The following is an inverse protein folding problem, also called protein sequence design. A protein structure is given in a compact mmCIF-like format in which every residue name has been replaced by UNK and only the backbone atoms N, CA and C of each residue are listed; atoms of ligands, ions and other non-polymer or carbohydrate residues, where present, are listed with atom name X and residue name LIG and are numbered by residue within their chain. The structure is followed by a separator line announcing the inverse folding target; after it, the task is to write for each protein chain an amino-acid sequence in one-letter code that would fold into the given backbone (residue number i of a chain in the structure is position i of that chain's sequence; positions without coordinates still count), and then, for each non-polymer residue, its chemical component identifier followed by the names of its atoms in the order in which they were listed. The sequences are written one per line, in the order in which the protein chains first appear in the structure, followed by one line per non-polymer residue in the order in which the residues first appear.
data_IF_155093131647
#
_entry.id   IF_155093131647
#
_cell.length_a   1.000
_cell.length_b   1.000
_cell.length_c   1.000
_cell.angle_alpha   90.00
_cell.angle_beta   90.00
_cell.angle_gamma   90.00
#
_symmetry.space_group_name_H-M   'P 1'
#
loop_
_entity.id
_entity.type
_entity.pdbx_description
1 polymer ?
#
# COMPACT_ATOMS: atom_id res chain seq x y z
N UNK A 1 4.22 -27.35 11.68
CA UNK A 1 3.96 -28.95 12.29
C UNK A 1 2.23 -29.04 11.75
N UNK A 2 1.99 -29.94 11.59
CA UNK A 2 0.54 -29.73 11.55
C UNK A 2 0.05 -30.89 12.48
N UNK A 3 -1.21 -30.60 12.82
CA UNK A 3 -2.04 -31.09 13.88
C UNK A 3 -1.73 -33.13 13.91
N UNK A 4 -2.00 -33.23 12.42
CA UNK A 4 -1.35 -35.03 12.52
C UNK A 4 -0.85 -35.57 13.28
N UNK A 5 0.54 -34.27 12.94
CA UNK A 5 2.04 -34.90 13.07
C UNK A 5 2.24 -34.92 14.58
N UNK A 6 1.54 -34.29 15.67
CA UNK A 6 1.61 -34.04 17.40
C UNK A 6 0.97 -35.51 17.84
N UNK A 7 2.02 -35.73 18.74
CA UNK A 7 2.28 -36.78 20.03
C UNK A 7 0.16 -36.79 20.32
N UNK A 8 -0.17 -37.99 20.66
CA UNK A 8 -1.22 -38.45 21.27
C UNK A 8 -1.85 -37.16 22.45
N UNK A 9 -1.04 -37.25 23.18
CA UNK A 9 -1.42 -36.06 24.43
C UNK A 9 -1.42 -34.70 23.93
N UNK A 10 -0.74 -34.34 23.43
CA UNK A 10 -0.77 -33.23 22.59
C UNK A 10 -2.07 -32.27 21.63
N UNK A 11 -2.75 -33.61 20.94
CA UNK A 11 -3.96 -33.89 20.45
C UNK A 11 -5.10 -33.34 21.29
N UNK A 12 -4.87 -34.31 22.27
CA UNK A 12 -5.96 -34.42 23.61
C UNK A 12 -6.01 -33.05 24.05
N UNK A 13 -4.87 -32.14 24.39
CA UNK A 13 -4.54 -31.14 25.21
C UNK A 13 -5.43 -30.01 23.92
N UNK A 14 -5.05 -29.91 22.72
CA UNK A 14 -5.59 -28.78 21.77
C UNK A 14 -6.99 -29.28 21.77
N UNK A 15 -7.83 -30.60 21.52
CA UNK A 15 -9.16 -31.02 21.52
C UNK A 15 -9.81 -30.87 22.59
N UNK A 16 -9.78 -30.85 24.03
CA UNK A 16 -10.20 -30.32 24.81
C UNK A 16 -9.94 -29.21 25.73
N UNK A 17 -8.84 -27.96 25.27
CA UNK A 17 -9.16 -27.07 25.44
C UNK A 17 -10.17 -25.84 25.18
N UNK A 18 -11.00 -25.63 25.97
CA UNK A 18 -11.86 -24.35 25.53
C UNK A 18 -11.47 -23.32 24.88
N UNK A 19 -12.04 -22.92 23.87
CA UNK A 19 -12.04 -21.68 23.56
C UNK A 19 -13.39 -21.15 23.79
N UNK A 20 -12.55 -19.78 24.37
CA UNK A 20 -14.20 -18.86 24.40
C UNK A 20 -14.09 -17.96 23.18
N UNK A 21 -15.46 -18.27 22.44
CA UNK A 21 -15.87 -17.50 21.40
C UNK A 21 -16.61 -16.34 22.16
N UNK A 22 -16.02 -14.79 21.85
CA UNK A 22 -17.33 -13.39 21.70
C UNK A 22 -17.64 -13.00 20.66
N UNK A 23 -18.97 -13.09 20.85
CA UNK A 23 -19.91 -12.25 19.68
C UNK A 23 -19.74 -11.27 19.99
N UNK A 24 -19.77 -9.91 19.12
CA UNK A 24 -20.15 -8.73 19.13
C UNK A 24 -21.16 -8.39 17.85
N UNK A 25 -22.44 -7.89 18.65
CA UNK A 25 -23.37 -7.64 17.35
C UNK A 25 -23.30 -5.99 17.71
N UNK A 26 -23.23 -5.82 16.68
CA UNK A 26 -23.14 -4.07 16.25
C UNK A 26 -24.29 -3.84 15.13
N UNK A 27 -25.18 -3.05 15.84
CA UNK A 27 -26.68 -3.05 15.39
C UNK A 27 -26.43 -1.36 14.29
N UNK A 28 -25.31 -0.70 14.61
CA UNK A 28 -24.95 0.37 13.82
C UNK A 28 -24.15 0.16 12.63
N UNK A 29 -24.16 -0.49 11.89
CA UNK A 29 -23.55 -0.88 10.23
C UNK A 29 -22.70 0.27 10.28
N UNK A 30 -22.88 1.68 10.52
CA UNK A 30 -22.24 2.96 10.12
C UNK A 30 -21.27 2.72 11.01
N UNK A 31 -21.09 2.74 12.11
CA UNK A 31 -20.17 2.81 13.46
C UNK A 31 -19.26 1.16 13.25
N UNK A 32 -19.98 0.33 12.79
CA UNK A 32 -19.01 -1.21 13.12
C UNK A 32 -17.86 -1.10 13.15
N UNK A 33 -16.97 -0.15 11.46
CA UNK A 33 -16.02 -0.40 11.78
C UNK A 33 -15.13 0.21 13.32
N UNK A 34 -16.00 1.52 12.64
CA UNK A 34 -15.13 2.29 13.98
C UNK A 34 -15.00 1.79 15.60
N UNK A 35 -16.25 0.83 16.06
CA UNK A 35 -16.18 0.15 17.45
C UNK A 35 -15.16 -0.87 17.05
N UNK A 36 -15.25 -1.44 16.37
CA UNK A 36 -14.73 -3.09 16.36
C UNK A 36 -12.96 -2.41 16.17
N UNK A 37 -12.92 -1.94 15.69
CA UNK A 37 -11.02 -0.88 15.43
C UNK A 37 -11.11 -0.14 17.37
N UNK A 38 -11.84 0.25 17.69
CA UNK A 38 -11.81 0.76 19.38
C UNK A 38 -11.67 -0.48 20.22
N UNK A 39 -12.16 -1.76 19.96
CA UNK A 39 -12.12 -2.98 20.83
C UNK A 39 -11.11 -3.57 20.56
N UNK A 40 -10.50 -3.49 19.45
CA UNK A 40 -8.79 -4.10 19.03
C UNK A 40 -8.11 -3.51 19.44
N UNK A 41 -8.05 -2.20 19.43
CA UNK A 41 -7.45 -0.99 20.02
C UNK A 41 -7.37 -1.53 21.51
N UNK A 42 -8.47 -1.59 22.36
CA UNK A 42 -8.32 -1.85 24.26
C UNK A 42 -7.93 -3.44 24.25
N UNK A 43 -8.11 -3.97 23.09
CA UNK A 43 -7.41 -5.77 23.31
C UNK A 43 -6.02 -5.68 23.39
N UNK A 44 -5.87 -5.16 21.93
CA UNK A 44 -4.22 -4.79 22.14
C UNK A 44 -3.19 -4.12 23.14
N UNK A 45 -4.14 -3.20 24.25
CA UNK A 45 -3.44 -2.41 24.91
C UNK A 45 -2.72 -3.39 26.25
N UNK A 46 -3.47 -4.83 26.01
CA UNK A 46 -3.22 -5.76 27.81
C UNK A 46 -1.88 -6.52 27.24
N UNK A 47 -1.46 -6.26 25.76
CA UNK A 47 0.04 -7.32 25.42
C UNK A 47 0.94 -6.68 24.50
N UNK A 48 1.25 -7.55 23.54
CA UNK A 48 2.06 -6.71 22.63
C UNK A 48 1.24 -5.72 21.66
N UNK A 49 2.03 -4.65 21.84
CA UNK A 49 0.96 -3.39 20.39
C UNK A 49 1.58 -3.85 19.65
N UNK A 50 0.24 -4.46 18.40
CA UNK A 50 0.33 -4.97 17.53
C UNK A 50 0.70 -3.09 16.49
N UNK A 51 1.07 -3.61 15.16
CA UNK A 51 1.11 -2.36 14.21
C UNK A 51 -0.02 -2.00 13.32
N UNK A 52 0.09 -0.61 13.40
CA UNK A 52 -2.03 -0.49 12.40
C UNK A 52 -1.91 -1.43 11.27
N UNK A 53 -1.04 -2.13 10.57
CA UNK A 53 -1.21 -3.03 9.36
C UNK A 53 -1.89 -4.05 10.06
N UNK A 54 -1.06 -4.87 11.40
CA UNK A 54 -1.44 -6.25 11.72
C UNK A 54 -2.87 -5.79 12.97
N UNK A 55 -3.41 -4.66 12.89
CA UNK A 55 -4.88 -4.56 12.97
C UNK A 55 -5.58 -4.46 11.89
N UNK A 56 -5.32 -3.72 11.47
CA UNK A 56 -6.12 -4.14 9.87
C UNK A 56 -6.49 -5.12 9.30
N UNK A 57 -5.19 -6.04 9.21
CA UNK A 57 -5.43 -7.70 8.82
C UNK A 57 -6.31 -8.08 10.10
N UNK A 58 -6.61 -7.65 11.14
CA UNK A 58 -7.40 -8.78 12.12
C UNK A 58 -9.21 -7.50 12.09
N UNK A 59 -9.38 -6.89 11.55
CA UNK A 59 -10.11 -5.43 11.30
C UNK A 59 -10.70 -6.14 10.24
N UNK A 60 -10.46 -5.82 9.19
CA UNK A 60 -10.75 -5.95 7.65
C UNK A 60 -10.53 -7.22 6.43
N UNK A 61 -10.44 -8.29 7.41
CA UNK A 61 -10.41 -9.53 6.67
C UNK A 61 -11.72 -9.98 5.15
N UNK A 62 -10.88 -9.52 4.35
CA UNK A 62 -11.80 -9.57 2.77
C UNK A 62 -11.17 -10.26 1.48
N UNK A 63 -11.68 -10.66 0.31
CA UNK A 63 -10.92 -10.93 -0.74
C UNK A 63 -9.70 -10.24 -0.78
N UNK A 64 -10.08 -8.99 -0.99
CA UNK A 64 -8.75 -7.80 -1.44
C UNK A 64 -8.19 -8.07 -0.38
N UNK A 65 -7.90 -8.17 1.13
CA UNK A 65 -6.78 -8.52 1.86
C UNK A 65 -6.08 -9.63 1.76
N UNK A 66 -6.76 -10.89 1.35
CA UNK A 66 -6.42 -12.46 0.77
C UNK A 66 -5.44 -11.95 -0.11
N UNK A 67 -5.98 -11.32 -1.38
CA UNK A 67 -5.51 -10.96 -2.48
C UNK A 67 -3.77 -10.80 -2.19
N UNK A 68 -4.16 -9.74 -1.60
CA UNK A 68 -2.81 -8.60 -0.92
C UNK A 68 -1.92 -9.22 -0.20
N UNK A 69 -2.18 -10.55 0.59
CA UNK A 69 -1.36 -11.27 1.75
C UNK A 69 -0.75 -12.18 0.83
N UNK A 70 -1.40 -12.88 -0.23
CA UNK A 70 -1.05 -13.67 -0.87
C UNK A 70 -0.04 -12.98 -2.20
N UNK A 71 -0.14 -11.62 -2.51
CA UNK A 71 1.06 -11.34 -2.92
C UNK A 71 2.24 -11.12 -2.22
N UNK A 72 1.72 -10.43 -0.78
CA UNK A 72 2.69 -10.30 -0.15
C UNK A 72 3.95 -11.36 0.17
N UNK A 73 3.18 -12.47 0.52
CA UNK A 73 4.19 -13.67 0.53
C UNK A 73 4.99 -14.57 -0.91
N UNK A 74 3.94 -14.75 -1.94
CA UNK A 74 3.87 -15.58 -2.85
C UNK A 74 4.80 -15.04 -3.95
N UNK A 75 5.03 -13.20 -4.24
CA UNK A 75 5.31 -13.07 -5.44
C UNK A 75 6.77 -12.49 -5.46
N UNK A 76 7.54 -13.24 -6.19
CA UNK A 76 8.46 -13.77 -6.49
C UNK A 76 9.38 -11.79 -6.75
N UNK A 77 8.51 -11.24 -7.74
CA UNK A 77 9.13 -9.47 -8.22
C UNK A 77 8.74 -9.19 -6.98
N UNK A 78 7.95 -9.18 -6.04
CA UNK A 78 7.47 -8.15 -5.15
C UNK A 78 8.81 -8.54 -3.97
N UNK A 79 9.47 -9.51 -3.76
CA UNK A 79 10.15 -10.03 -2.44
C UNK A 79 11.30 -9.91 -3.20
N UNK A 80 11.64 -9.47 -4.63
CA UNK A 80 12.62 -9.16 -4.96
C UNK A 80 13.11 -7.56 -4.64
N UNK A 81 12.07 -6.81 -4.78
CA UNK A 81 12.21 -5.57 -4.61
C UNK A 81 11.96 -5.08 -3.32
N UNK A 82 11.22 -5.55 -2.23
CA UNK A 82 11.21 -5.26 -1.01
C UNK A 82 12.08 -6.57 0.05
N UNK A 83 12.37 -7.59 -0.44
CA UNK A 83 13.36 -8.35 0.36
C UNK A 83 12.78 -9.29 1.11
N UNK A 84 13.06 -9.59 2.23
CA UNK A 84 12.30 -10.61 3.59
C UNK A 84 11.32 -10.60 3.58
N UNK A 85 9.91 -10.86 4.39
CA UNK A 85 8.82 -9.99 4.93
C UNK A 85 9.54 -9.56 6.46
N UNK A 86 8.59 -8.35 6.58
CA UNK A 86 8.31 -7.94 7.38
C UNK A 86 7.81 -8.32 8.78
N UNK A 87 8.47 -8.34 10.11
CA UNK A 87 7.60 -8.89 11.81
C UNK A 87 6.67 -7.59 11.59
N UNK A 88 6.77 -6.40 11.46
CA UNK A 88 5.40 -5.07 11.92
C UNK A 88 4.79 -5.15 10.53
N UNK A 89 5.02 -6.55 9.44
CA UNK A 89 3.66 -6.10 8.02
C UNK A 89 4.19 -4.60 7.22
N UNK A 90 5.28 -3.96 6.99
CA UNK A 90 5.58 -3.15 6.61
C UNK A 90 5.25 -3.19 5.31
N UNK A 91 6.21 -4.33 4.33
CA UNK A 91 5.61 -4.84 3.04
C UNK A 91 4.70 -4.74 2.93
N UNK A 92 3.55 -5.26 3.84
CA UNK A 92 1.84 -5.32 3.48
C UNK A 92 1.60 -3.83 3.68
N UNK A 93 1.52 -3.56 4.97
CA UNK A 93 0.98 -1.70 4.45
C UNK A 93 1.69 -0.82 3.43
N UNK A 94 2.96 -0.99 2.63
CA UNK A 94 3.66 -0.33 1.59
C UNK A 94 2.82 -0.91 0.29
N UNK A 95 2.41 -1.85 -0.07
CA UNK A 95 1.22 -2.11 -1.01
C UNK A 95 -0.34 -1.67 -0.86
N UNK A 96 -0.84 -1.92 0.40
CA UNK A 96 -1.61 -1.91 0.94
C UNK A 96 -1.88 0.28 0.45
N UNK A 97 -0.78 0.91 0.91
CA UNK A 97 -0.74 2.31 0.45
C UNK A 97 -0.50 3.15 -1.25
N UNK A 98 0.44 1.68 -1.78
CA UNK A 98 -0.06 1.78 -3.22
C UNK A 98 -1.41 1.76 -3.98
N UNK A 99 -2.03 0.44 -3.36
CA UNK A 99 -3.35 0.75 -3.81
C UNK A 99 -4.77 1.56 -3.06
N UNK A 100 -4.14 2.22 -1.97
CA UNK A 100 -4.92 3.23 -1.51
C UNK A 100 -4.64 4.58 -2.27
N UNK A 101 -3.63 4.81 -2.64
CA UNK A 101 -3.14 6.18 -3.50
C UNK A 101 -3.33 5.79 -4.84
N UNK A 102 -3.37 4.95 -5.72
CA UNK A 102 -4.23 4.44 -6.49
C UNK A 102 -5.89 4.56 -6.65
N UNK A 103 -5.99 4.41 -5.62
CA UNK A 103 -7.85 5.04 -5.50
C UNK A 103 -8.16 6.30 -5.14
N UNK A 104 -7.37 7.12 -4.37
CA UNK A 104 -7.46 8.48 -4.18
C UNK A 104 -6.73 9.76 -4.76
N UNK A 105 -5.69 9.40 -5.31
CA UNK A 105 -4.95 10.24 -6.11
C UNK A 105 -5.75 10.60 -7.83
N UNK A 106 -5.69 12.02 -7.94
CA UNK A 106 -6.24 12.53 -9.19
C UNK A 106 -5.54 13.45 -9.69
N UNK A 107 -5.45 14.23 -10.43
CA UNK A 107 -4.92 14.78 -11.78
C UNK A 107 -5.59 16.44 -11.48
N UNK A 108 -5.50 17.46 -11.29
CA UNK A 108 -6.02 18.50 -11.61
C UNK A 108 -5.30 19.65 -12.48
N UNK A 109 -5.62 19.96 -13.81
CA UNK A 109 -5.03 20.28 -14.88
C UNK A 109 -5.01 21.95 -14.12
N UNK A 110 -4.00 22.58 -14.72
CA UNK A 110 -3.59 24.01 -14.51
C UNK A 110 -3.26 24.81 -16.06
N UNK A 111 -3.06 25.90 -16.08
CA UNK A 111 -2.97 26.36 -18.00
C UNK A 111 -1.43 25.87 -18.48
N UNK A 112 -0.56 25.66 -17.40
CA UNK A 112 0.77 25.39 -18.02
C UNK A 112 1.41 24.04 -17.18
N UNK A 113 0.67 23.58 -15.86
CA UNK A 113 1.34 22.97 -15.16
C UNK A 113 0.07 21.78 -14.73
N UNK A 114 -0.24 20.52 -14.17
CA UNK A 114 -0.58 20.06 -13.32
C UNK A 114 -0.63 19.71 -11.71
N UNK A 115 -1.60 19.26 -11.02
CA UNK A 115 -1.51 19.12 -9.78
C UNK A 115 -1.69 17.47 -9.49
N UNK A 116 -1.16 16.76 -8.32
CA UNK A 116 -1.85 15.80 -7.93
C UNK A 116 -2.62 16.20 -6.95
N UNK A 117 -3.96 15.24 -6.37
CA UNK A 117 -4.73 15.67 -5.14
C UNK A 117 -5.00 14.29 -4.99
N UNK A 118 -5.27 14.11 -2.93
CA UNK A 118 -5.33 13.08 -2.58
C UNK A 118 -6.98 13.22 -2.44
N UNK A 119 -7.89 12.46 -3.03
CA UNK A 119 -9.42 13.04 -2.16
C UNK A 119 -9.70 12.49 -0.93
N UNK A 120 -10.44 13.51 -0.32
CA UNK A 120 -10.67 13.30 1.16
C UNK A 120 -9.45 13.57 2.12
N UNK A 121 -8.14 13.60 1.54
CA UNK A 121 -6.67 13.38 2.62
C UNK A 121 -7.07 14.73 3.49
N UNK A 122 -6.71 13.80 5.03
CA UNK A 122 -6.55 14.74 6.09
C UNK A 122 -5.33 14.76 6.98
N UNK A 123 -4.31 14.61 6.34
CA UNK A 123 -2.81 14.71 6.55
C UNK A 123 -2.67 13.84 7.44
N UNK A 124 -3.54 12.20 7.10
CA UNK A 124 -2.84 10.94 7.93
C UNK A 124 -3.17 9.98 6.90
N UNK A 125 -2.08 9.25 6.66
CA UNK A 125 -2.20 8.35 5.78
C UNK A 125 -3.28 6.74 6.49
N UNK A 126 -2.96 6.81 8.08
CA UNK A 126 -3.54 5.75 8.74
C UNK A 126 -4.86 6.12 8.57
N UNK A 127 -5.55 7.00 8.14
CA UNK A 127 -6.87 7.51 8.40
C UNK A 127 -7.38 7.10 6.95
N UNK A 128 -6.51 7.21 6.23
CA UNK A 128 -6.38 7.16 4.27
C UNK A 128 -6.86 5.60 4.09
N UNK A 129 -5.83 4.90 4.92
CA UNK A 129 -5.32 3.51 4.68
C UNK A 129 -6.89 2.27 5.07
N UNK A 130 -7.35 3.01 6.30
CA UNK A 130 -8.53 2.63 7.20
C UNK A 130 -9.56 3.12 6.18
N UNK A 131 -10.00 4.05 5.54
CA UNK A 131 -10.90 4.37 4.72
C UNK A 131 -10.92 3.48 3.49
N UNK A 132 -9.68 3.33 3.01
CA UNK A 132 -9.85 2.43 1.73
C UNK A 132 -9.92 0.85 2.28
N UNK A 133 -9.37 0.70 3.24
CA UNK A 133 -9.60 -1.24 3.98
C UNK A 133 -10.70 -1.22 4.09
N UNK A 134 -11.70 -0.34 4.68
CA UNK A 134 -13.57 0.00 4.70
C UNK A 134 -13.81 -0.81 3.75
N UNK A 135 -13.20 0.18 2.28
CA UNK A 135 -14.12 0.34 0.68
C UNK A 135 -13.70 -1.16 -0.24
N UNK A 136 -13.06 -1.81 0.23
CA UNK A 136 -12.25 -2.69 -0.54
C UNK A 136 -13.07 -3.79 0.31
N UNK A 137 -13.94 -4.11 1.37
CA UNK A 137 -14.16 -5.24 1.84
C UNK A 137 -15.56 -5.32 0.58
N UNK A 138 -16.04 -4.17 0.05
CA UNK A 138 -17.36 -4.60 -0.96
C UNK A 138 -16.59 -4.61 -2.42
N UNK A 139 -15.43 -4.61 -2.15
CA UNK A 139 -14.74 -4.85 -3.96
C UNK A 139 -15.12 -6.46 -4.10
N UNK A 140 -15.52 -6.46 -5.58
CA UNK A 140 -15.59 -7.76 -6.20
C UNK A 140 -14.19 -8.56 -6.86
N UNK A 141 -14.94 -9.64 -7.59
CA UNK A 141 -13.27 -9.96 -7.91
C UNK A 141 -12.83 -9.35 -9.00
N UNK A 142 -13.15 -8.61 -9.86
CA UNK A 142 -12.63 -8.36 -11.39
C UNK A 142 -12.03 -6.87 -10.67
N UNK A 143 -12.54 -5.85 -9.85
CA UNK A 143 -12.06 -5.13 -9.14
C UNK A 143 -10.98 -5.57 -8.49
N UNK A 144 -10.84 -6.46 -7.60
CA UNK A 144 -9.39 -6.97 -6.91
C UNK A 144 -8.57 -7.18 -8.27
N UNK A 145 -8.94 -8.26 -8.93
CA UNK A 145 -7.84 -8.91 -10.29
C UNK A 145 -7.15 -7.38 -10.84
N UNK A 146 -8.27 -5.82 -11.31
CA UNK A 146 -7.48 -4.49 -11.38
C UNK A 146 -6.30 -4.43 -10.40
N UNK A 147 -6.37 -4.54 -9.05
CA UNK A 147 -5.32 -3.73 -8.57
C UNK A 147 -4.29 -5.23 -8.44
N UNK A 148 -4.48 -6.02 -8.59
CA UNK A 148 -3.12 -7.35 -8.59
C UNK A 148 -2.29 -7.36 -9.81
N UNK A 149 -3.26 -6.96 -11.30
CA UNK A 149 -2.89 -6.62 -12.40
C UNK A 149 -1.65 -5.08 -12.89
N UNK A 150 -2.42 -4.28 -11.81
CA UNK A 150 -1.71 -2.67 -11.81
C UNK A 150 -0.55 -3.15 -11.06
N UNK A 151 -0.37 -3.79 -9.72
CA UNK A 151 0.80 -4.36 -9.31
C UNK A 151 1.76 -4.50 -9.68
N UNK A 152 1.28 -6.36 -10.13
CA UNK A 152 2.38 -6.88 -11.33
C UNK A 152 2.95 -5.92 -12.13
N UNK A 153 2.08 -5.54 -13.22
CA UNK A 153 2.64 -4.76 -14.45
C UNK A 153 3.60 -3.73 -14.22
N UNK A 154 3.05 -2.98 -13.05
CA UNK A 154 3.92 -1.67 -12.42
C UNK A 154 5.71 -2.53 -12.10
N UNK A 155 5.68 -3.46 -11.11
CA UNK A 155 6.61 -3.88 -10.90
C UNK A 155 7.72 -4.32 -11.59
N UNK A 156 7.24 -4.98 -12.37
CA UNK A 156 7.68 -5.32 -14.28
C UNK A 156 9.03 -4.73 -14.34
N UNK A 157 8.64 -3.36 -14.07
CA UNK A 157 9.29 -2.13 -14.51
C UNK A 157 10.20 -1.82 -13.89
N UNK A 158 10.32 -2.22 -12.51
CA UNK A 158 12.01 -2.33 -11.92
C UNK A 158 12.76 -3.31 -12.43
N UNK A 159 14.20 -3.04 -13.07
CA UNK A 159 15.53 -3.55 -13.51
C UNK A 159 16.06 -3.13 -12.63
N UNK A 160 15.97 -2.82 -11.30
CA UNK A 160 17.53 -2.91 -10.46
C UNK A 160 17.74 -3.81 -9.19
N UNK A 161 18.54 -4.16 -8.98
CA UNK A 161 18.75 -5.03 -8.08
C UNK A 161 18.80 -4.66 -6.53
N UNK A 162 18.53 -3.65 -6.25
CA UNK A 162 18.63 -2.76 -4.95
C UNK A 162 17.42 -3.61 -4.00
N UNK A 163 17.16 -3.44 -2.82
CA UNK A 163 16.20 -3.55 -1.99
C UNK A 163 15.46 -2.44 -1.77
N UNK A 164 14.50 -2.27 -1.56
CA UNK A 164 13.47 -1.05 -1.45
C UNK A 164 12.77 -0.97 0.02
N UNK A 165 12.95 -1.83 0.50
CA UNK A 165 12.21 -2.02 1.84
C UNK A 165 12.17 -0.52 2.79
N UNK A 166 13.07 0.40 2.68
CA UNK A 166 13.65 1.38 3.09
C UNK A 166 13.12 2.93 3.20
N UNK A 167 12.34 2.53 1.25
CA UNK A 167 12.13 3.73 0.48
C UNK A 167 10.59 3.50 0.16
N UNK A 168 9.60 3.39 0.68
CA UNK A 168 8.51 2.98 0.41
C UNK A 168 7.90 4.48 -0.45
N UNK A 169 8.35 5.80 0.37
CA UNK A 169 8.30 6.69 -0.78
C UNK A 169 8.76 6.85 -2.15
N UNK A 170 9.60 6.60 -2.47
CA UNK A 170 10.20 6.43 -3.43
C UNK A 170 9.32 5.13 -4.67
N UNK A 171 8.95 4.24 -4.34
CA UNK A 171 8.14 3.23 -4.51
C UNK A 171 6.75 3.75 -5.14
N UNK A 172 6.16 4.40 -3.89
CA UNK A 172 5.15 5.27 -4.11
C UNK A 172 4.88 6.24 -5.27
N UNK A 173 6.19 6.74 -5.45
CA UNK A 173 6.07 8.36 -6.50
C UNK A 173 6.11 7.37 -7.91
N UNK A 174 7.13 6.37 -8.02
CA UNK A 174 7.02 5.42 -9.13
C UNK A 174 5.76 5.17 -9.58
N UNK A 175 4.88 4.79 -8.53
CA UNK A 175 3.91 3.99 -8.79
C UNK A 175 2.41 4.65 -9.36
N UNK A 176 2.43 5.97 -8.33
CA UNK A 176 1.79 7.21 -8.89
C UNK A 176 1.87 7.41 -9.99
N UNK A 177 2.93 8.11 -10.41
CA UNK A 177 3.31 8.33 -12.22
C UNK A 177 2.58 7.24 -13.10
N UNK A 178 2.92 5.95 -12.68
CA UNK A 178 2.57 4.88 -13.45
C UNK A 178 1.18 4.90 -13.72
N UNK A 179 0.44 4.84 -12.73
CA UNK A 179 -1.10 5.03 -12.75
C UNK A 179 -1.55 6.16 -13.30
N UNK A 180 -1.24 7.40 -13.02
CA UNK A 180 -2.14 8.34 -13.51
C UNK A 180 -1.16 9.20 -14.16
N UNK A 181 0.15 8.80 -14.70
CA UNK A 181 0.29 9.49 -16.06
C UNK A 181 0.81 8.66 -17.17
N UNK A 182 0.54 6.99 -16.85
CA UNK A 182 0.95 6.21 -18.22
C UNK A 182 2.16 6.02 -18.25
N UNK A 183 2.70 6.24 -17.33
CA UNK A 183 4.16 6.17 -17.65
C UNK A 183 4.77 4.36 -17.61
N UNK A 184 5.30 4.46 -18.80
CA UNK A 184 5.39 2.57 -18.71
C UNK A 184 7.14 1.98 -18.97
N UNK A 185 7.98 2.88 -19.03
CA UNK A 185 9.25 2.78 -18.85
C UNK A 185 10.15 2.14 -18.00
N UNK A 186 10.99 1.10 -18.36
CA UNK A 186 11.89 0.59 -17.74
C UNK A 186 12.48 1.52 -16.27
N UNK A 187 12.16 1.32 -15.60
CA UNK A 187 13.22 2.16 -14.07
C UNK A 187 14.47 1.17 -13.89
N UNK A 188 15.06 1.95 -14.65
CA UNK A 188 16.64 1.04 -14.56
C UNK A 188 17.48 1.96 -13.38
N UNK A 189 18.48 0.92 -12.99
CA UNK A 189 19.50 2.18 -11.85
C UNK A 189 20.02 3.49 -11.86
N UNK A 190 19.78 3.94 -13.65
CA UNK A 190 20.46 5.19 -13.57
C UNK A 190 19.17 6.56 -13.78
N UNK A 191 18.26 5.88 -14.02
CA UNK A 191 16.84 7.03 -13.66
C UNK A 191 16.21 6.98 -12.24
N UNK A 192 16.51 5.63 -11.41
CA UNK A 192 16.43 5.50 -9.90
C UNK A 192 17.36 6.03 -9.36
N UNK A 193 18.90 6.37 -9.24
CA UNK A 193 19.84 7.09 -8.87
C UNK A 193 19.66 8.49 -8.96
N UNK A 194 18.82 9.09 -10.47
CA UNK A 194 18.59 10.48 -10.60
C UNK A 194 17.63 10.86 -9.65
N UNK A 195 16.60 10.07 -9.87
CA UNK A 195 15.53 10.46 -8.75
C UNK A 195 16.48 10.59 -7.06
N UNK A 196 16.87 9.82 -7.07
CA UNK A 196 17.29 9.59 -5.55
C UNK A 196 18.76 10.63 -5.27
N UNK A 197 19.23 11.39 -6.35
CA UNK A 197 19.84 12.88 -5.89
C UNK A 197 19.60 13.69 -6.46
N UNK A 198 18.35 13.81 -7.05
CA UNK A 198 17.51 15.19 -7.63
C UNK A 198 17.34 15.61 -6.11
N UNK A 199 17.74 17.39 -5.82
CA UNK A 199 17.25 18.16 -4.85
C UNK A 199 16.04 18.29 -4.94
N UNK A 200 15.44 18.86 -5.55
CA UNK A 200 13.78 18.26 -5.67
C UNK A 200 13.29 17.61 -5.28
N UNK A 201 13.46 16.28 -5.23
CA UNK A 201 12.79 15.02 -4.56
C UNK A 201 13.48 14.97 -3.06
N UNK A 202 14.95 15.34 -2.96
CA UNK A 202 15.39 15.13 -1.41
C UNK A 202 15.10 15.95 -0.67
N UNK A 203 14.78 17.44 -1.16
CA UNK A 203 13.53 18.57 -0.41
C UNK A 203 12.45 18.05 0.16
N UNK A 204 11.71 17.17 -0.65
CA UNK A 204 10.61 16.65 -0.32
C UNK A 204 10.47 15.49 0.22
N UNK A 205 11.57 15.15 0.24
CA UNK A 205 11.48 12.98 0.74
C UNK A 205 11.53 13.13 2.59
N UNK A 206 11.95 14.51 3.03
CA UNK A 206 11.72 14.11 4.60
C UNK A 206 10.36 13.91 5.27
N UNK A 207 10.41 12.40 5.66
CA UNK A 207 9.50 11.40 6.33
C UNK A 207 8.96 12.23 7.59
N UNK A 208 9.21 13.51 7.83
CA UNK A 208 8.54 14.21 9.28
C UNK A 208 7.03 15.16 9.06
N UNK A 209 6.82 14.95 7.49
CA UNK A 209 5.07 15.76 7.37
C UNK A 209 4.64 15.17 6.28
N UNK A 210 3.76 14.54 6.10
CA UNK A 210 2.67 14.07 5.02
C UNK A 210 2.21 15.45 5.06
N UNK A 211 2.85 16.28 4.30
CA UNK A 211 1.88 17.40 3.85
C UNK A 211 1.92 16.90 2.09
N UNK A 212 0.63 17.38 1.35
CA UNK A 212 0.06 17.30 0.45
C UNK A 212 1.22 17.49 -0.78
N UNK A 213 1.58 19.12 -0.05
CA UNK A 213 2.49 20.15 -1.15
C UNK A 213 3.94 18.65 -1.42
N UNK A 214 4.34 18.55 -0.14
CA UNK A 214 5.25 17.76 -0.63
C UNK A 214 5.43 16.29 -0.98
N UNK A 215 4.42 15.75 -1.28
CA UNK A 215 3.55 14.41 -1.96
C UNK A 215 3.64 15.16 -3.32
N UNK A 216 2.68 16.03 -3.64
CA UNK A 216 3.49 16.36 -5.25
C UNK A 216 4.02 16.69 -6.05
N UNK A 217 4.61 17.49 -5.00
CA UNK A 217 6.46 17.96 -5.59
C UNK A 217 7.46 16.85 -5.84
N UNK A 218 7.15 15.70 -4.75
CA UNK A 218 8.19 14.80 -4.98
C UNK A 218 7.37 13.59 -6.44
N UNK A 219 6.32 13.67 -6.67
CA UNK A 219 5.61 12.71 -7.81
C UNK A 219 5.90 13.96 -9.20
N UNK A 220 6.25 14.90 -8.90
CA UNK A 220 6.53 15.79 -10.39
C UNK A 220 7.81 15.46 -10.50
N UNK A 221 8.82 15.68 -9.35
CA UNK A 221 9.80 15.13 -9.37
C UNK A 221 10.17 14.37 -10.08
N UNK A 222 9.72 12.79 -10.15
CA UNK A 222 9.99 11.25 -10.51
C UNK A 222 9.39 11.37 -11.99
N UNK A 223 8.38 12.11 -12.22
CA UNK A 223 7.61 12.34 -13.40
C UNK A 223 8.59 12.83 -14.18
N UNK A 224 9.18 14.02 -14.18
CA UNK A 224 9.89 14.78 -14.96
C UNK A 224 11.45 14.19 -15.21
N UNK A 225 12.03 13.37 -14.43
CA UNK A 225 13.34 12.39 -14.52
C UNK A 225 12.77 11.39 -15.11
N UNK A 226 11.24 10.48 -14.49
CA UNK A 226 11.31 9.22 -15.20
C UNK A 226 10.80 8.78 -16.68
N UNK A 227 10.30 9.99 -17.25
CA UNK A 227 10.31 10.56 -18.45
C UNK A 227 11.27 11.05 -19.42
N UNK A 228 12.37 11.50 -18.84
CA UNK A 228 13.48 12.58 -19.70
C UNK A 228 12.66 13.94 -19.74
N UNK A 229 13.09 14.75 -20.01
CA UNK A 229 12.72 16.07 -20.70
C UNK A 229 11.95 15.94 -22.20
N UNK A 230 11.70 15.11 -22.29
CA UNK A 230 10.57 14.67 -23.39
C UNK A 230 9.57 15.40 -23.91
N UNK A 231 9.46 16.36 -24.52
CA UNK A 231 8.39 16.96 -25.04
C UNK A 231 7.22 16.18 -25.59
N UNK A 232 7.57 15.09 -26.42
CA UNK A 232 6.78 13.96 -26.64
C UNK A 232 5.64 13.70 -25.68
N UNK A 233 6.00 13.14 -24.72
CA UNK A 233 5.14 12.62 -23.66
C UNK A 233 4.51 14.34 -22.78
N UNK A 234 4.54 15.28 -23.05
CA UNK A 234 3.99 16.08 -22.54
C UNK A 234 2.60 16.40 -23.71
N UNK A 235 2.80 15.98 -24.61
CA UNK A 235 2.05 16.07 -26.06
C UNK A 235 1.28 15.47 -26.53
N UNK A 236 1.96 14.10 -26.60
CA UNK A 236 1.09 12.51 -27.00
C UNK A 236 0.41 11.92 -25.84
N UNK A 237 0.69 12.75 -24.15
CA UNK A 237 -0.50 12.14 -23.49
C UNK A 237 -1.17 13.35 -23.46
N UNK A 238 -1.96 14.16 -24.09
CA UNK A 238 -3.13 14.42 -24.25
C UNK A 238 -4.30 13.92 -23.79
N UNK A 239 -4.27 14.04 -22.44
CA UNK A 239 -5.11 13.78 -21.77
C UNK A 239 -6.42 13.39 -22.07
N UNK A 240 -6.80 11.95 -22.79
CA UNK A 240 -8.17 11.83 -22.81
C UNK A 240 -8.65 11.11 -21.31
#
# INVERSE_FOLDING_TARGET
MDYSALPLEMKRRVDYTSITVIEIKIDDKKQRSKILRKIFANLNAGGTVLTLQEQRNGIYGCAFYDMLQDFNRHSSIWRKIWGREDAGERDMEALLRLCALRNYVNIIKKQKSFDFVIEGYQSSYAKLLDRFSEEVMEYNEKQIAEYKNSLVKFLDLFKVNVTQSSKVALLESFYIVYEKLDVHKYITPAIYNDVLKNPKYIANAKQGTVKMKSMNERWKAVYEIWTGDDKSYREENTFK
#
